data_IF_001681395398
#
_entry.id   IF_001681395398
#
_cell.length_a   1.000
_cell.length_b   1.000
_cell.length_c   1.000
_cell.angle_alpha   90.00
_cell.angle_beta   90.00
_cell.angle_gamma   90.00
#
_symmetry.space_group_name_H-M   'P 1'
#
loop_
_entity.id
_entity.type
_entity.pdbx_description
1 polymer ?
#
# COMPACT_ATOMS: atom_id res chain seq x y z
N UNK A 1 -19.06 -38.41 -8.88
CA UNK A 1 -20.43 -37.03 -8.93
C UNK A 1 -19.29 -36.27 -8.26
N UNK A 2 -18.47 -35.94 -9.44
CA UNK A 2 -16.92 -34.83 -9.18
C UNK A 2 -17.07 -33.96 -10.42
N UNK A 3 -16.59 -32.71 -10.17
CA UNK A 3 -16.41 -32.14 -11.36
C UNK A 3 -17.35 -30.69 -11.68
N UNK A 4 -17.33 -29.98 -10.70
CA UNK A 4 -17.84 -28.40 -10.74
C UNK A 4 -16.68 -27.90 -11.11
N UNK A 5 -16.06 -28.52 -12.40
CA UNK A 5 -14.39 -27.22 -12.75
C UNK A 5 -14.83 -26.02 -12.23
N UNK A 6 -13.82 -25.24 -11.59
CA UNK A 6 -13.89 -24.01 -11.30
C UNK A 6 -13.48 -23.43 -12.89
N UNK A 7 -14.20 -22.70 -13.90
CA UNK A 7 -14.08 -22.00 -14.57
C UNK A 7 -13.38 -21.10 -14.59
N UNK A 8 -11.95 -20.80 -14.52
CA UNK A 8 -11.16 -20.14 -14.26
C UNK A 8 -11.85 -18.72 -15.83
N UNK A 9 -11.57 -17.69 -15.24
CA UNK A 9 -11.78 -16.66 -16.40
C UNK A 9 -10.76 -16.32 -17.14
N UNK A 10 -10.84 -17.37 -18.17
CA UNK A 10 -9.92 -17.08 -19.08
C UNK A 10 -10.26 -15.86 -20.00
N UNK A 11 -10.09 -14.47 -19.57
CA UNK A 11 -10.11 -13.32 -20.22
C UNK A 11 -8.93 -13.14 -20.68
N UNK A 12 -8.75 -12.09 -22.11
CA UNK A 12 -7.03 -11.82 -22.10
C UNK A 12 -7.02 -11.33 -21.02
N UNK A 13 -5.32 -11.90 -20.63
CA UNK A 13 -4.41 -11.41 -19.49
C UNK A 13 -4.18 -9.86 -19.67
N UNK A 14 -4.45 -8.75 -19.08
CA UNK A 14 -4.63 -7.47 -19.13
C UNK A 14 -2.96 -6.92 -19.15
N UNK A 15 -3.14 -5.53 -20.18
CA UNK A 15 -1.76 -5.20 -20.82
C UNK A 15 -0.70 -5.25 -19.46
N UNK A 16 1.03 -5.34 -19.40
CA UNK A 16 1.51 -5.55 -18.35
C UNK A 16 1.57 -3.92 -18.03
N UNK A 17 1.41 -2.94 -19.00
CA UNK A 17 1.56 -1.62 -18.38
C UNK A 17 0.28 -1.55 -17.49
N UNK A 18 -0.73 -1.72 -17.63
CA UNK A 18 -2.35 -1.69 -17.12
C UNK A 18 -2.65 -2.49 -15.74
N UNK A 19 -1.51 -2.85 -15.54
CA UNK A 19 -1.20 -3.97 -13.93
C UNK A 19 -0.18 -3.61 -13.35
N UNK A 20 -0.10 -3.12 -11.89
CA UNK A 20 0.86 -2.58 -10.74
C UNK A 20 2.03 -3.31 -10.68
N UNK A 21 3.23 -2.97 -10.20
CA UNK A 21 4.25 -3.21 -10.03
C UNK A 21 4.16 -5.06 -10.48
N UNK A 22 3.74 -5.59 -10.05
CA UNK A 22 3.62 -7.26 -9.52
C UNK A 22 2.92 -8.00 -10.24
N UNK A 23 1.74 -7.11 -10.81
CA UNK A 23 0.26 -7.72 -11.27
C UNK A 23 -0.27 -8.98 -10.21
N UNK A 24 -1.52 -9.60 -11.02
CA UNK A 24 -2.75 -10.29 -10.61
C UNK A 24 -2.26 -11.63 -10.04
N UNK A 25 -1.15 -12.18 -10.35
CA UNK A 25 -0.65 -13.22 -9.92
C UNK A 25 0.43 -13.28 -9.27
N UNK A 26 0.42 -12.05 -8.46
CA UNK A 26 1.38 -12.06 -7.00
C UNK A 26 0.95 -12.34 -5.93
N UNK A 27 1.42 -12.21 -4.93
CA UNK A 27 0.62 -12.64 -3.11
C UNK A 27 0.32 -10.98 -3.16
N UNK A 28 1.12 -9.91 -3.28
CA UNK A 28 0.50 -8.31 -3.24
C UNK A 28 -0.59 -8.19 -3.65
N UNK A 29 -0.89 -8.64 -4.67
CA UNK A 29 -2.17 -8.48 -5.52
C UNK A 29 -3.35 -9.51 -4.89
N UNK A 30 -2.74 -10.82 -4.76
CA UNK A 30 -3.81 -11.45 -3.81
C UNK A 30 -4.34 -11.26 -2.76
N UNK A 31 -3.30 -10.80 -1.79
CA UNK A 31 -3.61 -9.65 -0.51
C UNK A 31 -4.42 -9.06 -0.35
N UNK A 32 -3.59 -7.87 -1.06
CA UNK A 32 -4.22 -6.21 -0.84
C UNK A 32 -5.68 -6.38 -1.70
N UNK A 33 -6.05 -6.95 -2.18
CA UNK A 33 -7.23 -7.00 -2.63
C UNK A 33 -8.78 -7.44 -1.89
N UNK A 34 -8.09 -8.03 -0.46
CA UNK A 34 -9.10 -8.42 0.38
C UNK A 34 -9.34 -7.53 1.20
N UNK A 35 -10.62 -7.16 1.67
CA UNK A 35 -10.75 -6.16 2.73
C UNK A 35 -10.05 -6.11 3.89
N UNK A 36 -9.41 -7.31 4.65
CA UNK A 36 -9.18 -7.47 5.75
C UNK A 36 -7.81 -6.70 5.81
N UNK A 37 -7.52 -6.99 4.94
CA UNK A 37 -5.52 -6.04 5.03
C UNK A 37 -5.54 -4.77 5.45
N UNK A 38 -7.05 -4.47 5.63
CA UNK A 38 -7.38 -2.87 6.38
C UNK A 38 -7.30 -3.04 7.65
N UNK A 39 -8.11 -4.02 8.21
CA UNK A 39 -7.97 -4.08 9.68
C UNK A 39 -6.60 -4.25 10.22
N UNK A 40 -5.36 -4.87 9.41
CA UNK A 40 -4.48 -5.01 9.69
C UNK A 40 -3.78 -3.70 9.62
N UNK A 41 -4.12 -2.94 8.68
CA UNK A 41 -3.23 -1.54 8.68
C UNK A 41 -3.39 -0.31 9.77
N UNK A 42 -5.04 -0.82 10.35
CA UNK A 42 -5.81 0.10 11.18
C UNK A 42 -4.89 -0.31 12.52
N UNK A 43 -4.69 -1.38 12.80
CA UNK A 43 -3.85 -2.28 13.51
C UNK A 43 -2.25 -1.90 14.00
N UNK A 44 -1.82 -2.09 12.98
CA UNK A 44 -0.46 -1.48 12.67
C UNK A 44 -0.30 0.05 12.64
N UNK A 45 -1.28 1.13 12.77
CA UNK A 45 -0.98 2.43 13.01
C UNK A 45 -1.13 2.52 14.73
N UNK A 46 -2.31 2.01 15.29
CA UNK A 46 -2.49 2.36 16.50
C UNK A 46 -0.68 1.67 17.46
N UNK A 47 -0.52 0.47 16.94
CA UNK A 47 0.90 -0.18 17.66
C UNK A 47 2.09 1.47 16.85
N UNK A 48 1.81 1.98 15.58
CA UNK A 48 3.15 2.59 15.63
C UNK A 48 2.88 3.65 16.38
N UNK A 49 1.70 4.57 16.44
CA UNK A 49 1.58 5.51 17.30
C UNK A 49 1.87 5.42 18.82
N UNK A 50 1.85 3.64 19.47
CA UNK A 50 2.18 3.84 20.22
C UNK A 50 4.19 3.87 21.27
N UNK A 51 3.86 3.38 19.53
CA UNK A 51 5.63 3.40 19.66
C UNK A 51 6.66 5.00 19.92
N UNK A 52 7.79 5.04 20.97
CA UNK A 52 8.05 6.21 21.39
C UNK A 52 9.21 6.40 20.34
N UNK A 53 9.50 5.89 19.10
CA UNK A 53 10.80 6.47 18.37
C UNK A 53 10.05 6.69 16.69
N UNK A 54 8.42 6.51 16.61
CA UNK A 54 7.59 6.74 15.75
C UNK A 54 7.05 8.24 16.37
N UNK A 55 6.82 8.59 17.59
CA UNK A 55 6.51 9.66 18.28
C UNK A 55 7.57 10.77 18.18
N UNK A 56 8.61 10.36 18.33
CA UNK A 56 10.00 10.79 17.98
C UNK A 56 10.19 11.96 16.64
N UNK A 57 9.94 10.99 15.45
CA UNK A 57 10.79 11.63 14.35
C UNK A 57 9.21 11.99 13.71
N UNK A 58 7.77 12.05 14.11
CA UNK A 58 6.84 12.49 14.05
C UNK A 58 6.65 14.00 14.78
N UNK A 59 7.65 14.14 15.80
CA UNK A 59 8.02 15.74 16.29
C UNK A 59 8.83 16.39 15.24
N UNK A 60 9.99 16.06 14.97
CA UNK A 60 11.12 16.15 14.24
C UNK A 60 10.37 16.97 12.79
N UNK A 61 9.33 16.34 12.47
CA UNK A 61 8.88 16.30 10.63
C UNK A 61 7.29 17.72 11.37
N UNK A 62 6.97 17.14 12.54
CA UNK A 62 5.61 17.96 12.83
C UNK A 62 4.56 17.15 12.29
N UNK A 63 4.74 16.02 11.96
CA UNK A 63 3.58 15.37 10.74
C UNK A 63 2.45 14.44 11.76
N UNK A 64 2.89 13.95 12.81
CA UNK A 64 2.19 13.21 13.66
C UNK A 64 1.05 13.71 13.85
N UNK A 65 1.20 15.02 14.90
CA UNK A 65 0.33 15.85 15.38
C UNK A 65 -0.92 16.25 14.82
N UNK A 66 -0.63 16.41 13.23
CA UNK A 66 -1.43 16.99 12.44
C UNK A 66 -2.74 16.41 11.70
N UNK A 67 -2.53 14.94 11.80
CA UNK A 67 -3.74 14.04 11.11
C UNK A 67 -3.43 12.42 10.99
N UNK A 68 -3.08 11.63 11.89
CA UNK A 68 -3.44 10.50 12.03
C UNK A 68 -4.14 9.78 10.62
N UNK A 69 -5.14 9.97 10.52
CA UNK A 69 -6.10 9.70 9.45
C UNK A 69 -5.80 9.94 8.28
N UNK A 70 -5.09 11.08 8.23
CA UNK A 70 -4.74 11.53 6.52
C UNK A 70 -3.26 10.83 6.06
N UNK A 71 -2.66 10.42 6.99
CA UNK A 71 -1.16 9.18 7.19
C UNK A 71 -1.91 8.16 6.84
N UNK A 72 -2.64 7.71 7.25
CA UNK A 72 -3.72 5.89 6.93
C UNK A 72 -3.78 6.26 5.62
N UNK A 73 -4.66 7.15 4.87
CA UNK A 73 -5.20 7.50 3.91
C UNK A 73 -3.65 7.38 2.83
N UNK A 74 -2.83 8.44 3.16
CA UNK A 74 -1.72 8.37 2.12
C UNK A 74 -1.02 6.97 2.05
N UNK A 75 -1.00 5.99 3.28
CA UNK A 75 -0.04 4.93 3.20
C UNK A 75 -1.02 4.03 2.27
N UNK A 76 -2.54 4.14 2.60
CA UNK A 76 -3.70 2.64 2.26
C UNK A 76 -3.39 3.18 0.31
N UNK A 77 -3.36 4.52 -0.06
CA UNK A 77 -3.58 4.98 -1.37
C UNK A 77 -2.27 5.00 -2.54
N UNK A 78 -1.12 4.94 -1.58
CA UNK A 78 0.31 4.77 -1.98
C UNK A 78 0.01 3.10 -2.74
N UNK A 79 -0.39 2.32 -1.03
CA UNK A 79 -0.05 0.74 -1.22
C UNK A 79 -1.01 -0.02 -2.34
N UNK A 80 -1.94 0.60 -2.68
CA UNK A 80 -3.16 0.80 -3.59
C UNK A 80 -2.68 0.67 -5.24
N UNK A 81 -1.87 2.17 -5.26
CA UNK A 81 -1.46 2.41 -6.44
C UNK A 81 -0.32 1.70 -6.74
N UNK A 82 0.48 1.49 -6.14
CA UNK A 82 1.42 0.24 -6.61
C UNK A 82 1.08 -1.29 -6.48
N UNK A 83 -0.05 -1.60 -6.50
CA UNK A 83 -0.52 -2.78 -6.35
C UNK A 83 -1.81 -2.65 -7.67
N UNK A 84 -2.32 -1.93 -7.95
CA UNK A 84 -3.93 -1.97 -8.57
C UNK A 84 -3.45 -0.70 -9.73
N UNK A 85 -3.03 0.09 -9.43
CA UNK A 85 -2.51 1.38 -10.56
C UNK A 85 -1.83 1.11 -12.06
N UNK A 86 -1.63 1.66 -13.40
CA UNK A 86 -0.94 1.28 -13.91
C UNK A 86 0.51 1.41 -13.58
N UNK A 87 1.16 0.76 -14.26
CA UNK A 87 2.78 0.82 -14.09
C UNK A 87 3.73 2.19 -13.72
N UNK A 88 3.09 3.03 -14.84
CA UNK A 88 3.53 4.70 -14.56
C UNK A 88 2.80 5.06 -13.51
N UNK A 89 1.60 4.93 -12.67
CA UNK A 89 1.47 5.52 -11.91
C UNK A 89 1.46 4.83 -10.42
N UNK A 90 2.12 3.45 -10.74
CA UNK A 90 3.08 2.77 -9.53
C UNK A 90 4.35 3.83 -9.18
N UNK A 91 4.89 4.17 -10.55
CA UNK A 91 6.23 4.29 -10.87
C UNK A 91 6.68 5.66 -10.05
N UNK A 92 5.32 6.75 -10.72
CA UNK A 92 4.87 8.04 -10.16
C UNK A 92 5.14 8.15 -8.77
N UNK A 93 3.89 7.31 -8.43
CA UNK A 93 4.05 7.30 -6.39
C UNK A 93 5.44 6.63 -5.86
N UNK A 94 5.26 5.72 -6.37
CA UNK A 94 6.94 5.48 -5.70
C UNK A 94 8.12 6.50 -5.84
N UNK A 95 8.51 7.43 -6.92
CA UNK A 95 9.02 8.70 -6.94
C UNK A 95 8.64 9.31 -5.63
N UNK A 96 7.83 9.99 -5.70
CA UNK A 96 6.99 11.17 -4.80
C UNK A 96 6.97 10.20 -2.96
N UNK A 97 7.15 9.35 -3.09
CA UNK A 97 7.64 8.63 -1.55
C UNK A 97 9.27 8.76 -0.97
N UNK A 98 9.22 8.06 -2.31
CA UNK A 98 10.96 8.38 -2.03
C UNK A 98 11.70 9.82 -1.74
N UNK A 99 11.04 11.15 -2.08
CA UNK A 99 11.48 11.87 -2.17
C UNK A 99 11.25 12.74 -0.65
N UNK A 100 9.70 12.14 -0.13
CA UNK A 100 9.18 12.33 1.19
C UNK A 100 9.81 12.09 2.14
N UNK A 101 10.44 10.71 2.13
CA UNK A 101 11.40 10.03 2.89
C UNK A 101 13.19 10.58 2.90
N UNK A 102 13.76 11.26 1.77
CA UNK A 102 15.01 11.61 1.61
C UNK A 102 14.75 12.92 3.23
N UNK A 103 14.39 13.87 2.92
CA UNK A 103 13.86 14.57 3.98
C UNK A 103 13.81 14.27 5.72
N UNK A 104 13.89 12.72 5.92
CA UNK A 104 13.73 12.11 6.77
C UNK A 104 15.34 12.37 7.41
N UNK A 105 16.05 13.08 8.32
CA UNK A 105 17.08 12.39 9.27
C UNK A 105 16.26 11.36 10.51
N UNK A 106 17.17 10.71 10.56
CA UNK A 106 16.91 9.39 11.75
C UNK A 106 17.47 10.22 12.61
N UNK A 107 17.15 9.49 14.04
CA UNK A 107 17.23 10.01 15.19
C UNK A 107 17.99 9.05 15.49
#
# INVERSE_FOLDING_TARGET
MESRSTQRQNGPSPAPELVGLYGPDSASWLVNKETTVLFGGARALLMQAAHPLILAGARQTGFYERNAWKRLERTLQLSYTITFGTREEAAEAVERINRVHEDVRGI
#
